data_IF_901818703972
#
_entry.id   IF_901818703972
#
_cell.length_a   1.000
_cell.length_b   1.000
_cell.length_c   1.000
_cell.angle_alpha   90.00
_cell.angle_beta   90.00
_cell.angle_gamma   90.00
#
_symmetry.space_group_name_H-M   'P 1'
#
loop_
_entity.id
_entity.type
_entity.pdbx_description
1 polymer ?
#
# COMPACT_ATOMS: atom_id res chain seq x y z
N UNK A 1 -8.49 37.36 -15.97
CA UNK A 1 -8.13 38.56 -17.05
C UNK A 1 -8.02 39.84 -15.16
N UNK A 2 -6.56 40.18 -15.36
CA UNK A 2 -7.12 42.04 -14.38
C UNK A 2 -7.46 42.42 -13.47
N UNK A 3 -6.93 42.64 -12.14
CA UNK A 3 -5.55 43.71 -12.26
C UNK A 3 -5.30 43.41 -10.91
N UNK A 4 -3.92 44.46 -10.32
CA UNK A 4 -3.27 44.67 -9.26
C UNK A 4 -4.01 45.20 -8.29
N UNK A 5 -3.80 45.54 -7.02
CA UNK A 5 -2.42 45.53 -6.46
C UNK A 5 -2.81 44.96 -4.91
N UNK A 6 -1.67 44.99 -3.86
CA UNK A 6 -0.84 45.61 -3.14
C UNK A 6 0.14 44.44 -2.94
N UNK A 7 0.76 44.92 -1.58
CA UNK A 7 1.57 44.32 -0.39
C UNK A 7 2.20 44.71 1.14
N UNK A 8 2.47 43.94 1.45
CA UNK A 8 3.08 43.68 3.10
C UNK A 8 3.92 42.68 2.95
N UNK A 9 4.79 42.49 3.37
CA UNK A 9 5.88 41.68 3.97
C UNK A 9 5.90 40.83 5.32
N UNK A 10 5.89 39.73 5.65
CA UNK A 10 6.59 38.62 6.94
C UNK A 10 7.94 38.09 6.62
N UNK A 11 8.27 38.01 7.52
CA UNK A 11 10.02 37.22 7.66
C UNK A 11 10.15 36.43 7.95
N UNK A 12 10.47 35.42 6.71
CA UNK A 12 11.04 34.26 6.63
C UNK A 12 12.51 33.99 7.38
N UNK A 13 12.39 33.14 8.65
CA UNK A 13 13.53 32.83 9.50
C UNK A 13 14.12 31.50 8.88
N UNK A 14 15.17 31.90 8.23
CA UNK A 14 16.03 30.89 7.36
C UNK A 14 16.77 30.20 9.06
N UNK A 15 16.31 28.66 9.10
CA UNK A 15 17.23 27.72 10.10
C UNK A 15 18.84 27.68 9.79
N UNK A 16 19.52 27.79 10.79
CA UNK A 16 21.45 28.01 10.42
C UNK A 16 21.49 26.48 10.55
N UNK A 17 22.69 26.06 9.70
CA UNK A 17 23.23 24.41 10.03
C UNK A 17 23.34 24.15 11.49
N UNK A 18 22.83 23.56 12.69
CA UNK A 18 23.28 23.17 13.72
C UNK A 18 22.40 21.60 14.11
N UNK A 19 22.75 20.88 13.38
CA UNK A 19 21.90 19.37 14.22
C UNK A 19 23.14 18.50 14.39
N UNK A 20 23.82 18.82 15.58
CA UNK A 20 24.77 17.76 15.84
C UNK A 20 24.90 17.90 17.79
N UNK A 21 24.11 17.61 18.33
CA UNK A 21 23.79 17.66 19.88
C UNK A 21 22.10 17.09 20.39
N UNK A 22 22.78 16.97 21.92
CA UNK A 22 21.56 16.50 23.23
C UNK A 22 20.62 15.07 22.45
N UNK A 23 21.00 14.05 21.67
CA UNK A 23 20.85 12.22 21.88
C UNK A 23 22.22 11.53 21.91
N UNK A 24 22.94 11.77 22.65
CA UNK A 24 24.51 11.76 22.74
C UNK A 24 25.19 11.06 24.30
N UNK A 25 24.76 10.83 25.10
CA UNK A 25 24.85 10.16 26.46
C UNK A 25 24.39 8.83 26.87
N UNK A 26 24.45 8.07 26.45
CA UNK A 26 25.08 6.78 27.23
C UNK A 26 25.07 5.45 26.57
N UNK A 27 26.38 5.92 25.89
CA UNK A 27 27.13 4.53 25.06
C UNK A 27 28.55 5.41 25.29
N UNK A 28 29.32 4.28 26.05
CA UNK A 28 30.93 4.69 25.86
C UNK A 28 31.63 3.55 25.55
N UNK A 29 31.68 2.99 24.54
CA UNK A 29 33.05 1.55 24.04
C UNK A 29 33.25 0.72 22.97
N UNK A 30 34.08 1.90 22.38
CA UNK A 30 34.98 1.79 21.05
C UNK A 30 36.36 1.97 21.20
N UNK A 31 37.15 1.49 20.81
CA UNK A 31 38.63 1.56 20.23
C UNK A 31 38.97 0.73 19.19
N UNK A 32 39.12 0.58 17.83
CA UNK A 32 40.04 0.78 17.35
C UNK A 32 40.05 1.22 15.73
N UNK A 33 40.72 1.59 15.21
CA UNK A 33 41.59 1.87 14.04
C UNK A 33 42.85 1.87 14.02
N UNK A 34 43.81 2.39 12.79
CA UNK A 34 43.47 2.67 11.22
C UNK A 34 43.06 1.40 10.39
N UNK A 35 43.59 1.27 8.65
CA UNK A 35 44.16 1.66 7.89
C UNK A 35 43.85 1.67 6.37
N UNK A 36 44.14 1.51 5.16
CA UNK A 36 44.50 3.05 4.45
C UNK A 36 44.72 2.94 3.85
N UNK A 37 44.61 3.74 2.27
CA UNK A 37 45.58 3.57 1.22
C UNK A 37 44.83 3.02 -0.03
N UNK A 38 44.25 3.24 -1.11
CA UNK A 38 44.86 4.33 -1.95
C UNK A 38 44.97 4.21 -3.65
N UNK A 39 43.97 4.89 -3.82
CA UNK A 39 44.64 5.50 -5.71
C UNK A 39 44.19 4.14 -6.57
N UNK A 40 43.75 4.56 -8.38
CA UNK A 40 43.37 5.46 -8.70
C UNK A 40 43.67 5.20 -10.60
N UNK A 41 42.96 6.17 -11.25
CA UNK A 41 43.17 6.50 -12.61
C UNK A 41 42.90 5.95 -14.00
N UNK A 42 42.53 6.73 -14.78
CA UNK A 42 41.51 6.63 -16.52
C UNK A 42 40.52 5.39 -16.96
N UNK A 43 40.13 5.57 -17.38
CA UNK A 43 39.83 6.92 -18.75
C UNK A 43 40.03 6.33 -20.28
N UNK A 44 39.05 6.35 -20.81
CA UNK A 44 39.18 6.90 -22.53
C UNK A 44 37.80 6.39 -23.32
N UNK A 45 37.93 7.37 -24.74
CA UNK A 45 36.33 7.53 -25.28
C UNK A 45 37.07 6.86 -26.30
N UNK A 46 36.16 6.72 -27.54
CA UNK A 46 34.96 7.47 -28.10
C UNK A 46 34.35 6.70 -29.35
N UNK A 47 33.18 7.23 -29.54
CA UNK A 47 32.53 6.31 -30.66
C UNK A 47 32.29 6.23 -32.15
N UNK A 48 31.44 5.71 -33.15
CA UNK A 48 31.34 5.38 -34.02
C UNK A 48 30.22 4.60 -34.57
N UNK A 49 29.41 4.68 -36.04
CA UNK A 49 27.93 4.56 -36.28
C UNK A 49 27.32 4.07 -37.32
N UNK A 50 25.94 4.09 -36.99
CA UNK A 50 24.96 3.66 -37.70
C UNK A 50 25.31 2.87 -39.33
N UNK A 51 24.12 1.65 -39.35
CA UNK A 51 24.02 1.54 -40.79
C UNK A 51 22.52 0.78 -40.68
N UNK A 52 21.88 1.30 -41.83
CA UNK A 52 20.71 0.34 -42.30
C UNK A 52 20.04 -0.31 -43.16
N UNK A 53 19.37 -1.22 -43.70
CA UNK A 53 18.70 -2.26 -44.10
C UNK A 53 17.14 -2.14 -44.66
N UNK A 54 16.53 -2.83 -45.28
CA UNK A 54 15.09 -2.55 -45.60
C UNK A 54 14.84 -3.33 -47.16
N UNK A 55 14.15 -4.67 -46.89
CA UNK A 55 13.52 -5.58 -47.88
C UNK A 55 12.54 -5.69 -47.42
N UNK A 56 11.33 -6.01 -48.73
CA UNK A 56 9.91 -6.85 -48.23
C UNK A 56 9.31 -7.74 -49.15
N UNK A 57 8.67 -8.31 -48.68
CA UNK A 57 7.25 -8.99 -49.22
C UNK A 57 7.66 -10.10 -50.43
N UNK A 58 7.06 -10.75 -50.14
CA UNK A 58 6.10 -11.65 -51.42
C UNK A 58 4.69 -12.46 -50.48
N UNK A 59 4.14 -12.33 -51.81
CA UNK A 59 2.42 -12.58 -51.45
C UNK A 59 1.74 -14.49 -52.38
N UNK A 60 1.25 -15.21 -51.62
CA UNK A 60 0.93 -16.67 -52.18
C UNK A 60 -0.59 -16.88 -51.56
N UNK A 61 -1.01 -17.38 -52.95
CA UNK A 61 -2.32 -17.65 -52.21
C UNK A 61 -3.04 -18.71 -53.17
N UNK A 62 -3.62 -19.74 -52.07
CA UNK A 62 -4.88 -21.19 -52.79
C UNK A 62 -5.67 -22.08 -51.63
N UNK A 63 -6.93 -21.99 -51.80
CA UNK A 63 -8.00 -23.05 -51.46
C UNK A 63 -7.62 -24.27 -50.55
N UNK A 64 -8.52 -23.66 -49.45
CA UNK A 64 -9.69 -24.73 -49.16
C UNK A 64 -9.47 -26.15 -49.02
N UNK A 65 -9.45 -26.92 -47.81
CA UNK A 65 -10.52 -27.77 -47.53
C UNK A 65 -11.13 -27.48 -46.28
N UNK A 66 -12.47 -27.94 -46.45
CA UNK A 66 -13.38 -28.48 -44.76
C UNK A 66 -13.15 -29.82 -44.26
N UNK A 67 -12.34 -29.21 -43.00
CA UNK A 67 -12.74 -30.66 -41.99
C UNK A 67 -13.42 -29.87 -40.88
N UNK A 68 -14.06 -30.92 -40.58
CA UNK A 68 -15.37 -30.36 -39.28
C UNK A 68 -14.62 -30.26 -37.75
N UNK A 69 -14.34 -29.28 -37.21
CA UNK A 69 -13.92 -29.38 -35.92
C UNK A 69 -15.09 -28.86 -34.92
N UNK A 70 -15.00 -29.25 -33.75
CA UNK A 70 -16.07 -29.02 -32.52
C UNK A 70 -15.54 -27.13 -32.31
N UNK A 71 -16.82 -26.78 -32.09
CA UNK A 71 -16.80 -24.97 -32.07
C UNK A 71 -16.28 -25.14 -30.72
N UNK A 72 -15.02 -25.24 -30.03
CA UNK A 72 -14.42 -24.36 -28.69
C UNK A 72 -14.82 -23.04 -28.43
N UNK A 73 -15.03 -22.65 -27.70
CA UNK A 73 -15.48 -21.32 -26.95
C UNK A 73 -14.41 -20.62 -27.10
N UNK A 74 -14.33 -18.85 -27.76
CA UNK A 74 -13.34 -18.07 -27.82
C UNK A 74 -13.02 -17.48 -26.39
N UNK A 75 -12.79 -18.13 -25.63
CA UNK A 75 -12.58 -17.56 -24.05
C UNK A 75 -10.84 -17.48 -24.00
N UNK A 76 -11.14 -15.92 -23.60
CA UNK A 76 -9.69 -15.08 -22.83
C UNK A 76 -8.61 -15.11 -24.15
N UNK A 77 -8.38 -14.01 -25.23
CA UNK A 77 -7.60 -13.89 -26.21
C UNK A 77 -6.86 -12.30 -25.36
N UNK A 78 -6.11 -12.57 -24.24
CA UNK A 78 -5.45 -11.18 -23.36
C UNK A 78 -4.49 -10.99 -24.16
N UNK A 79 -4.09 -9.67 -24.09
CA UNK A 79 -3.04 -8.99 -24.73
C UNK A 79 -1.93 -9.36 -23.50
N UNK A 80 -0.74 -10.08 -23.66
CA UNK A 80 0.01 -10.94 -22.93
C UNK A 80 0.87 -9.90 -23.45
N UNK A 81 1.55 -9.12 -22.42
CA UNK A 81 2.75 -8.10 -22.38
C UNK A 81 3.99 -9.43 -21.51
N UNK A 82 4.34 -10.18 -22.74
CA UNK A 82 5.76 -10.90 -22.26
C UNK A 82 6.84 -10.32 -21.45
N UNK A 83 7.06 -8.55 -21.64
CA UNK A 83 8.21 -7.94 -21.12
C UNK A 83 7.82 -7.15 -20.00
N UNK A 84 6.84 -7.26 -19.61
CA UNK A 84 6.77 -7.05 -18.20
C UNK A 84 6.83 -7.89 -17.03
N UNK A 85 7.14 -7.40 -15.84
CA UNK A 85 8.04 -8.25 -14.76
C UNK A 85 6.76 -8.13 -13.79
N UNK A 86 6.55 -8.99 -12.98
CA UNK A 86 5.73 -8.76 -12.38
C UNK A 86 5.80 -7.91 -10.38
N UNK A 87 4.98 -7.23 -10.30
CA UNK A 87 5.11 -6.24 -8.86
C UNK A 87 4.36 -6.26 -8.02
N UNK A 88 4.60 -5.63 -6.34
CA UNK A 88 3.27 -5.41 -5.59
C UNK A 88 2.17 -4.78 -6.63
N UNK A 89 1.13 -5.35 -5.86
CA UNK A 89 -0.29 -5.19 -6.25
C UNK A 89 -0.66 -5.72 -7.83
N UNK A 90 0.50 -6.55 -8.35
CA UNK A 90 -0.47 -7.50 -9.39
C UNK A 90 -1.13 -8.28 -8.93
N UNK A 91 -2.29 -8.83 -9.86
CA UNK A 91 -2.82 -10.21 -9.40
C UNK A 91 -2.43 -11.07 -10.73
N UNK A 92 -1.68 -12.15 -10.46
CA UNK A 92 -0.28 -12.58 -10.95
C UNK A 92 -2.06 -14.42 -11.47
N UNK A 93 -1.81 -14.88 -12.24
CA UNK A 93 -1.99 -16.19 -12.54
C UNK A 93 -0.41 -17.11 -12.80
N UNK A 94 -0.39 -17.81 -11.45
CA UNK A 94 0.64 -19.16 -11.56
C UNK A 94 0.43 -20.66 -11.87
N UNK A 95 0.92 -21.01 -12.54
CA UNK A 95 1.67 -22.47 -11.85
C UNK A 95 1.74 -22.60 -10.91
N UNK A 96 1.72 -24.02 -9.89
CA UNK A 96 2.87 -24.36 -8.72
C UNK A 96 2.53 -25.72 -9.01
N UNK A 97 3.96 -26.60 -8.47
CA UNK A 97 3.84 -27.81 -7.76
C UNK A 97 4.91 -27.35 -6.26
N UNK A 98 4.15 -27.78 -5.24
CA UNK A 98 4.97 -27.86 -3.84
C UNK A 98 5.34 -28.75 -3.47
N UNK A 99 6.17 -29.14 -3.23
CA UNK A 99 6.74 -30.85 -2.42
C UNK A 99 8.43 -30.35 -1.44
N UNK A 100 7.73 -31.68 -0.39
CA UNK A 100 8.68 -31.39 0.65
C UNK A 100 9.82 -31.92 0.38
N UNK A 101 11.36 -30.99 0.73
CA UNK A 101 12.50 -31.16 0.57
C UNK A 101 13.12 -32.42 0.93
N UNK A 102 12.03 -32.78 2.38
CA UNK A 102 13.17 -34.47 2.90
C UNK A 102 12.51 -35.59 2.10
N UNK A 103 11.74 -35.83 1.66
CA UNK A 103 11.12 -37.08 0.75
C UNK A 103 10.82 -36.75 -0.78
N UNK A 104 10.70 -35.24 -1.30
CA UNK A 104 10.35 -35.15 -2.39
C UNK A 104 9.12 -35.45 -3.05
N UNK A 105 7.98 -35.56 -1.71
CA UNK A 105 6.55 -35.70 -2.17
C UNK A 105 6.26 -34.20 -2.51
N UNK A 106 5.04 -34.47 -3.18
CA UNK A 106 4.33 -33.97 -3.46
C UNK A 106 2.98 -33.23 -2.85
N UNK A 107 2.75 -32.25 -2.10
CA UNK A 107 1.71 -32.33 -1.04
C UNK A 107 0.76 -30.87 -1.55
N UNK A 108 0.97 -30.45 -2.49
CA UNK A 108 -0.30 -29.66 -3.21
C UNK A 108 0.83 -29.22 -4.87
N UNK A 109 -0.39 -28.99 -5.99
CA UNK A 109 -0.37 -28.73 -7.35
C UNK A 109 -1.47 -27.91 -7.99
N UNK A 110 -1.26 -26.97 -8.88
CA UNK A 110 -1.66 -26.38 -9.44
C UNK A 110 -2.29 -27.41 -11.07
N UNK A 111 -1.22 -28.49 -10.84
CA UNK A 111 -1.65 -29.57 -12.41
C UNK A 111 -2.94 -30.04 -12.46
N UNK A 112 -3.86 -29.90 -13.65
CA UNK A 112 -4.99 -30.79 -13.59
C UNK A 112 -5.97 -29.48 -13.63
N UNK A 113 -5.73 -28.47 -12.87
CA UNK A 113 -6.48 -27.30 -11.90
C UNK A 113 -6.55 -25.71 -12.88
N UNK A 114 -7.31 -25.03 -12.63
CA UNK A 114 -6.77 -23.60 -13.20
C UNK A 114 -5.29 -22.78 -12.73
N UNK A 115 -4.76 -22.04 -12.72
CA UNK A 115 -3.86 -21.44 -12.37
C UNK A 115 -4.17 -20.52 -11.41
N UNK A 116 -4.18 -20.74 -10.48
CA UNK A 116 -3.81 -20.03 -9.11
C UNK A 116 -3.48 -18.36 -9.29
N UNK A 117 -4.98 -17.86 -8.98
CA UNK A 117 -5.12 -16.42 -8.96
C UNK A 117 -4.73 -16.01 -7.42
N UNK A 118 -3.43 -15.23 -7.25
CA UNK A 118 -3.35 -14.29 -6.30
C UNK A 118 -3.17 -12.61 -6.16
N UNK A 119 -2.90 -12.05 -5.39
CA UNK A 119 -2.26 -10.44 -5.79
C UNK A 119 -1.30 -10.54 -4.64
N UNK A 120 0.01 -9.99 -5.30
CA UNK A 120 1.49 -10.12 -4.90
C UNK A 120 1.42 -8.59 -3.56
N UNK A 121 1.52 -9.12 -2.26
CA UNK A 121 1.85 -8.70 -1.54
C UNK A 121 0.58 -8.69 -0.94
N UNK A 122 -0.16 -9.37 -1.13
CA UNK A 122 -2.14 -9.49 -0.04
C UNK A 122 -2.07 -10.58 0.81
N UNK A 123 -0.66 -11.06 1.13
CA UNK A 123 -0.57 -12.35 2.11
C UNK A 123 -1.52 -13.64 1.99
N UNK A 124 -1.69 -13.38 0.81
CA UNK A 124 -3.13 -14.47 0.35
C UNK A 124 -2.20 -15.94 0.28
N UNK A 125 -0.74 -16.06 0.36
CA UNK A 125 -0.23 -17.05 -0.06
C UNK A 125 0.97 -16.84 1.11
N UNK A 126 2.10 -18.05 1.08
CA UNK A 126 2.77 -17.86 2.21
C UNK A 126 3.67 -16.79 1.65
N UNK A 127 4.70 -16.36 2.49
CA UNK A 127 5.52 -15.01 2.45
C UNK A 127 6.89 -15.60 1.31
N UNK A 128 6.96 -16.97 1.22
CA UNK A 128 8.02 -17.17 0.58
C UNK A 128 7.99 -17.20 -0.69
N UNK A 129 6.58 -17.96 -1.00
CA UNK A 129 6.09 -17.66 -2.39
C UNK A 129 5.81 -16.62 -3.13
N UNK A 130 5.47 -15.57 -2.29
CA UNK A 130 4.85 -14.17 -2.45
C UNK A 130 6.34 -13.60 -3.25
N UNK A 131 7.01 -13.74 -2.06
CA UNK A 131 8.26 -13.00 -2.66
C UNK A 131 9.39 -13.87 -3.75
N UNK A 132 9.33 -14.67 -3.98
CA UNK A 132 9.60 -15.42 -5.28
C UNK A 132 8.80 -15.02 -6.45
N UNK A 133 7.47 -14.81 -6.72
CA UNK A 133 7.17 -14.50 -7.83
C UNK A 133 7.02 -12.77 -8.36
N UNK A 134 7.71 -12.18 -7.48
CA UNK A 134 7.97 -10.33 -7.49
C UNK A 134 9.11 -10.29 -8.51
N UNK A 135 9.21 -9.96 -9.54
CA UNK A 135 9.92 -9.94 -10.36
C UNK A 135 10.16 -10.61 -11.90
N UNK A 136 9.36 -11.89 -11.59
CA UNK A 136 8.83 -13.12 -12.88
C UNK A 136 8.15 -12.48 -13.85
N UNK A 137 8.77 -12.89 -15.47
CA UNK A 137 7.85 -12.30 -16.53
C UNK A 137 6.30 -13.69 -16.93
N UNK A 138 5.76 -13.32 -17.85
CA UNK A 138 4.80 -14.60 -18.15
C UNK A 138 5.80 -15.10 -18.94
N UNK A 139 5.43 -16.51 -18.63
CA UNK A 139 5.97 -17.65 -19.20
C UNK A 139 7.90 -17.92 -18.15
N UNK A 140 7.99 -17.48 -17.58
CA UNK A 140 9.56 -17.75 -16.43
C UNK A 140 8.88 -18.28 -15.87
N UNK A 141 9.78 -19.39 -15.63
CA UNK A 141 9.43 -20.78 -14.20
C UNK A 141 10.82 -20.50 -13.63
N UNK A 142 10.54 -20.40 -12.34
CA UNK A 142 11.77 -20.48 -10.89
C UNK A 142 11.21 -21.59 -10.12
N UNK A 143 12.21 -22.31 -9.63
CA UNK A 143 12.03 -22.93 -8.20
C UNK A 143 12.72 -22.88 -7.27
N UNK A 144 12.01 -22.76 -6.04
CA UNK A 144 12.49 -21.87 -4.77
C UNK A 144 12.09 -22.81 -3.17
N UNK A 145 13.23 -22.60 -2.89
CA UNK A 145 13.16 -23.81 -1.12
C UNK A 145 12.81 -22.31 -0.40
N UNK A 146 12.07 -23.04 0.16
CA UNK A 146 11.48 -22.49 1.69
C UNK A 146 11.50 -22.85 3.08
N UNK A 147 12.72 -22.07 4.27
CA UNK A 147 12.51 -22.64 5.04
C UNK A 147 11.21 -22.50 5.69
N UNK A 148 11.07 -23.07 7.28
CA UNK A 148 9.57 -23.30 7.72
C UNK A 148 9.06 -21.61 8.01
N UNK A 149 10.21 -20.85 8.18
CA UNK A 149 9.58 -19.27 8.94
C UNK A 149 9.74 -18.57 7.18
N UNK A 150 9.50 -18.96 6.17
CA UNK A 150 8.52 -18.72 5.04
C UNK A 150 7.57 -19.14 4.56
N UNK A 151 7.13 -20.12 5.20
CA UNK A 151 6.12 -20.91 4.68
C UNK A 151 5.20 -21.08 6.00
N UNK A 152 5.45 -21.87 6.50
CA UNK A 152 3.71 -22.45 7.51
C UNK A 152 4.60 -21.76 9.29
N UNK A 153 5.68 -21.34 9.55
CA UNK A 153 6.42 -21.65 10.64
C UNK A 153 6.70 -22.33 11.21
N UNK A 154 7.56 -22.44 12.05
CA UNK A 154 7.90 -23.46 13.08
C UNK A 154 6.76 -24.28 13.54
N UNK A 155 7.08 -25.29 14.43
CA UNK A 155 5.59 -26.17 15.16
C UNK A 155 5.42 -25.61 16.46
N UNK A 156 4.46 -25.17 16.94
CA UNK A 156 4.31 -24.69 17.82
C UNK A 156 3.55 -25.43 19.19
N UNK A 157 4.31 -26.03 20.55
CA UNK A 157 3.16 -27.00 21.40
C UNK A 157 2.36 -26.19 22.07
N UNK A 158 2.54 -25.06 22.15
CA UNK A 158 1.47 -24.22 22.75
C UNK A 158 -0.38 -24.10 21.74
N UNK A 159 0.22 -25.01 20.51
CA UNK A 159 -1.07 -24.73 19.86
C UNK A 159 -1.44 -26.47 20.17
N UNK A 160 -1.37 -27.18 21.08
CA UNK A 160 -2.05 -28.52 21.34
C UNK A 160 -3.07 -27.74 22.36
N UNK A 161 -4.52 -28.34 22.10
CA UNK A 161 -5.69 -27.60 22.55
C UNK A 161 -6.50 -29.18 23.58
N UNK A 162 -6.28 -29.05 24.30
CA UNK A 162 -6.69 -30.03 25.42
C UNK A 162 -8.77 -30.24 25.27
N UNK A 163 -9.21 -31.09 24.70
CA UNK A 163 -10.87 -31.17 25.17
C UNK A 163 -10.87 -32.48 26.06
N UNK A 164 -11.70 -31.83 26.69
CA UNK A 164 -12.20 -32.26 27.88
C UNK A 164 -13.55 -33.47 28.15
N UNK A 165 -13.74 -34.70 28.37
CA UNK A 165 -14.04 -35.49 27.91
C UNK A 165 -15.35 -35.51 27.47
N UNK A 166 -16.40 -34.48 28.30
CA UNK A 166 -17.89 -34.45 27.77
C UNK A 166 -17.70 -33.55 26.39
N UNK A 167 -16.82 -32.77 26.01
CA UNK A 167 -16.68 -32.56 24.80
C UNK A 167 -16.21 -32.78 23.51
N UNK A 168 -15.60 -34.30 23.98
CA UNK A 168 -15.16 -35.51 22.76
C UNK A 168 -16.29 -36.01 22.08
N UNK A 169 -16.38 -35.69 21.02
CA UNK A 169 -17.74 -36.05 19.90
C UNK A 169 -17.60 -37.62 19.92
N UNK A 170 -18.46 -38.47 20.18
CA UNK A 170 -18.58 -39.88 19.90
C UNK A 170 -18.42 -40.22 18.23
N UNK A 171 -16.90 -41.05 18.37
CA UNK A 171 -16.84 -41.59 17.10
C UNK A 171 -15.27 -40.83 16.52
N UNK A 172 -14.73 -40.15 17.25
CA UNK A 172 -13.56 -39.61 17.39
C UNK A 172 -12.57 -40.11 16.99
N UNK A 173 -11.40 -40.02 15.98
CA UNK A 173 -10.79 -40.93 16.02
C UNK A 173 -9.01 -40.51 15.76
N UNK A 174 -8.05 -41.17 16.45
CA UNK A 174 -6.74 -40.32 15.98
C UNK A 174 -6.29 -40.05 15.05
N UNK A 175 -5.67 -38.85 14.23
CA UNK A 175 -5.24 -38.83 12.62
C UNK A 175 -5.95 -37.66 12.75
N UNK A 176 -7.54 -37.73 12.64
CA UNK A 176 -8.57 -37.18 11.73
C UNK A 176 -8.86 -35.69 11.74
N UNK A 177 -9.05 -35.05 11.09
CA UNK A 177 -9.08 -33.47 10.96
C UNK A 177 -10.68 -33.13 11.24
N UNK A 178 -10.92 -32.09 12.27
CA UNK A 178 -12.00 -31.88 12.71
C UNK A 178 -12.25 -30.07 12.39
N UNK A 179 -13.08 -29.77 12.69
CA UNK A 179 -13.58 -28.06 12.96
C UNK A 179 -13.89 -27.82 14.31
N UNK A 180 -13.01 -26.77 14.93
CA UNK A 180 -13.21 -26.52 16.34
C UNK A 180 -13.73 -25.36 16.34
N UNK A 181 -15.01 -25.05 17.03
CA UNK A 181 -15.52 -23.65 17.29
C UNK A 181 -16.69 -23.89 17.29
N UNK A 182 -17.49 -22.54 17.06
CA UNK A 182 -19.16 -22.63 17.41
C UNK A 182 -19.25 -21.18 16.19
N UNK A 183 -20.71 -21.49 15.60
CA UNK A 183 -21.21 -19.93 14.52
C UNK A 183 -20.28 -19.68 13.75
N UNK A 184 -19.83 -18.65 13.27
CA UNK A 184 -19.02 -18.48 12.35
C UNK A 184 -17.57 -18.64 12.52
N UNK A 185 -16.58 -18.73 13.61
CA UNK A 185 -15.61 -18.94 13.67
C UNK A 185 -15.19 -20.45 14.27
N UNK A 186 -14.73 -20.95 13.08
CA UNK A 186 -14.00 -22.84 13.26
C UNK A 186 -12.66 -22.72 12.80
N UNK A 187 -11.91 -23.20 13.26
CA UNK A 187 -10.43 -23.95 12.89
C UNK A 187 -10.16 -25.14 12.83
N UNK A 188 -9.60 -25.54 11.77
CA UNK A 188 -9.48 -26.86 11.00
C UNK A 188 -8.33 -27.31 12.14
N UNK A 189 -8.27 -28.49 13.06
CA UNK A 189 -7.69 -29.13 13.96
C UNK A 189 -7.13 -30.44 13.81
N UNK A 190 -6.31 -31.22 14.02
CA UNK A 190 -5.92 -32.57 14.01
C UNK A 190 -6.21 -33.20 15.01
N UNK A 191 -7.01 -34.40 15.77
CA UNK A 191 -7.13 -35.70 16.54
C UNK A 191 -5.14 -35.38 17.04
N UNK A 192 -4.33 -35.33 17.78
CA UNK A 192 -3.42 -35.99 18.16
C UNK A 192 -3.51 -36.88 18.64
N UNK A 193 -4.22 -37.20 20.34
CA UNK A 193 -4.24 -38.33 21.00
C UNK A 193 -5.51 -38.54 21.67
N UNK A 194 -6.37 -39.29 22.11
CA UNK A 194 -7.13 -39.30 22.69
C UNK A 194 -6.64 -40.42 24.07
N UNK A 195 -7.38 -39.58 25.04
CA UNK A 195 -6.37 -39.90 26.68
C UNK A 195 -7.28 -41.13 27.34
N UNK A 196 -7.26 -42.04 27.90
CA UNK A 196 -7.35 -43.02 28.59
C UNK A 196 -9.23 -42.57 29.56
N UNK A 197 -8.82 -41.40 29.43
CA UNK A 197 -10.16 -40.88 30.83
C UNK A 197 -11.28 -40.14 29.70
N UNK A 198 -10.96 -40.61 28.45
CA UNK A 198 -11.98 -40.18 27.41
C UNK A 198 -11.23 -38.85 26.55
N UNK A 199 -10.55 -37.66 27.22
CA UNK A 199 -10.21 -36.81 27.05
C UNK A 199 -9.39 -36.63 25.37
N UNK A 200 -9.30 -35.15 24.83
CA UNK A 200 -8.78 -35.76 23.24
C UNK A 200 -7.84 -34.40 23.27
N UNK A 201 -6.45 -34.65 23.10
CA UNK A 201 -5.32 -33.76 22.35
C UNK A 201 -5.35 -33.20 20.81
N UNK A 202 -5.92 -31.87 20.38
CA UNK A 202 -6.37 -31.88 19.22
C UNK A 202 -4.90 -30.71 18.58
N UNK A 203 -4.46 -30.98 17.52
CA UNK A 203 -3.15 -30.33 17.10
C UNK A 203 -3.45 -29.02 16.29
N UNK A 204 -3.52 -27.59 16.51
CA UNK A 204 -4.06 -26.96 15.59
C UNK A 204 -2.74 -26.27 14.77
N UNK A 205 -1.55 -27.04 14.69
CA UNK A 205 -0.55 -26.54 13.57
C UNK A 205 -0.85 -26.98 12.03
N UNK A 206 -0.50 -26.05 11.40
CA UNK A 206 -0.49 -26.25 10.00
C UNK A 206 0.20 -28.28 10.12
N UNK A 207 -0.24 -28.90 8.79
CA UNK A 207 0.27 -30.15 8.59
C UNK A 207 1.66 -30.00 7.98
N UNK A 208 1.97 -28.49 7.38
CA UNK A 208 3.54 -28.03 7.22
C UNK A 208 4.55 -27.81 7.74
N UNK A 209 3.98 -27.21 9.07
CA UNK A 209 4.55 -26.47 9.90
C UNK A 209 6.33 -27.05 10.56
N UNK A 210 6.79 -26.74 10.35
CA UNK A 210 8.56 -27.15 10.93
C UNK A 210 9.11 -27.67 9.76
N UNK A 211 8.14 -27.84 8.67
CA UNK A 211 8.86 -28.53 7.15
C UNK A 211 9.57 -27.35 6.30
N UNK A 212 10.91 -28.03 5.54
CA UNK A 212 11.35 -26.96 4.68
C UNK A 212 10.50 -27.35 3.43
N UNK A 213 10.09 -26.29 2.36
CA UNK A 213 9.35 -26.77 1.14
C UNK A 213 10.16 -26.17 -0.28
N UNK A 214 9.96 -27.11 -1.37
CA UNK A 214 10.56 -26.27 -2.58
C UNK A 214 9.17 -26.85 -3.35
N UNK A 215 8.99 -25.24 -4.06
CA UNK A 215 7.90 -24.74 -4.93
C UNK A 215 8.85 -24.85 -6.42
N UNK A 216 8.29 -24.91 -7.23
CA UNK A 216 8.45 -24.84 -8.96
C UNK A 216 6.87 -24.54 -9.07
N UNK A 217 7.41 -23.01 -9.74
CA UNK A 217 6.22 -21.98 -9.85
C UNK A 217 6.57 -21.14 -11.45
N UNK A 218 5.33 -21.62 -12.21
CA UNK A 218 5.28 -20.64 -13.77
C UNK A 218 4.30 -19.34 -13.63
N UNK A 219 4.98 -18.30 -14.03
CA UNK A 219 3.60 -17.33 -14.13
C UNK A 219 3.29 -17.55 -15.33
N UNK A 220 1.96 -18.05 -15.60
CA UNK A 220 1.68 -17.68 -17.11
C UNK A 220 0.47 -16.90 -17.68
N UNK A 221 0.39 -16.24 -16.49
CA UNK A 221 0.04 -14.69 -16.77
C UNK A 221 -0.03 -13.80 -15.84
N UNK A 222 -1.19 -12.27 -16.09
CA UNK A 222 -1.64 -11.43 -15.01
C UNK A 222 -2.97 -12.13 -15.25
N UNK A 223 -3.57 -11.90 -14.32
CA UNK A 223 -5.47 -11.96 -14.38
C UNK A 223 -5.41 -10.02 -14.73
N UNK A 224 -6.15 -9.71 -15.95
CA UNK A 224 -6.77 -8.57 -16.36
C UNK A 224 -6.76 -7.45 -15.38
N UNK A 225 -5.80 -6.57 -15.23
CA UNK A 225 -5.34 -5.70 -14.39
C UNK A 225 -6.59 -4.97 -14.24
N UNK A 226 -7.16 -4.88 -13.21
CA UNK A 226 -8.40 -4.29 -13.11
C UNK A 226 -8.48 -2.65 -13.75
N UNK A 227 -9.68 -2.25 -14.12
CA UNK A 227 -8.94 -1.17 -14.91
C UNK A 227 -9.04 0.32 -13.75
N UNK A 228 -7.95 0.69 -14.17
CA UNK A 228 -7.47 1.72 -13.08
C UNK A 228 -7.88 3.10 -12.83
N UNK A 229 -8.54 3.63 -11.79
CA UNK A 229 -8.77 4.54 -11.49
C UNK A 229 -7.54 6.14 -12.68
N UNK A 230 -8.34 6.13 -13.26
CA UNK A 230 -7.98 7.03 -14.78
C UNK A 230 -8.09 8.67 -13.78
N UNK A 231 -7.06 8.88 -13.50
CA UNK A 231 -6.77 10.34 -12.40
C UNK A 231 -6.02 10.95 -12.99
N UNK A 232 -6.77 12.36 -13.21
CA UNK A 232 -5.51 13.56 -13.60
C UNK A 232 -4.21 13.82 -12.27
N UNK A 233 -3.39 13.36 -12.61
CA UNK A 233 -1.68 13.81 -12.16
C UNK A 233 -1.19 15.44 -12.90
N UNK A 234 -0.29 15.24 -12.24
CA UNK A 234 0.79 16.28 -12.09
C UNK A 234 0.92 17.30 -13.66
N UNK A 235 0.43 18.75 -13.79
CA UNK A 235 0.58 19.34 -15.17
C UNK A 235 -1.24 18.76 -15.75
N UNK A 236 -1.94 18.39 -15.53
CA UNK A 236 -3.27 17.62 -15.73
C UNK A 236 -2.96 16.34 -16.16
N UNK A 237 -2.02 15.72 -16.67
CA UNK A 237 -1.49 14.08 -17.28
C UNK A 237 -2.50 13.13 -16.76
N UNK A 238 -3.41 13.21 -17.62
CA UNK A 238 -4.33 12.14 -17.15
C UNK A 238 -3.23 10.57 -17.03
N UNK A 239 -3.07 9.78 -15.81
CA UNK A 239 -2.50 8.58 -15.57
C UNK A 239 -3.36 7.52 -15.07
N UNK A 240 -2.60 6.22 -15.03
CA UNK A 240 -3.83 4.76 -14.60
C UNK A 240 -3.33 4.41 -12.93
N UNK A 241 -3.76 4.48 -12.19
CA UNK A 241 -3.64 4.21 -10.45
C UNK A 241 -4.61 2.73 -10.40
N UNK A 242 -3.84 1.71 -9.68
CA UNK A 242 -4.25 0.48 -9.89
C UNK A 242 -5.39 0.36 -8.45
N UNK A 243 -6.48 -0.65 -8.58
CA UNK A 243 -7.41 -0.83 -7.27
C UNK A 243 -6.63 -1.53 -6.45
N UNK A 244 -6.49 -1.93 -5.33
CA UNK A 244 -6.21 -2.99 -4.56
C UNK A 244 -7.01 -3.77 -4.16
N UNK A 245 -8.40 -3.33 -4.32
CA UNK A 245 -9.69 -4.56 -4.33
C UNK A 245 -10.62 -4.40 -5.46
N UNK A 246 -10.63 -5.11 -6.48
CA UNK A 246 -11.34 -5.05 -7.82
C UNK A 246 -13.14 -4.94 -7.39
N UNK A 247 -13.88 -4.10 -7.96
CA UNK A 247 -15.20 -4.04 -8.13
C UNK A 247 -15.93 -3.80 -6.79
N UNK A 248 -14.86 -3.17 -5.59
CA UNK A 248 -15.02 -2.95 -4.72
C UNK A 248 -16.34 -1.41 -4.37
N UNK A 249 -17.54 -1.47 -3.45
CA UNK A 249 -18.40 -0.66 -3.70
C UNK A 249 -17.25 1.32 -3.24
N UNK A 250 -16.01 1.19 -3.08
CA UNK A 250 -15.23 2.59 -2.95
C UNK A 250 -14.78 2.46 -4.65
N UNK A 251 -14.53 1.15 -5.40
CA UNK A 251 -13.78 1.34 -6.54
C UNK A 251 -15.03 1.61 -7.61
N UNK A 252 -16.02 1.50 -7.18
CA UNK A 252 -17.19 1.80 -7.93
C UNK A 252 -17.95 3.02 -7.45
N UNK A 253 -17.57 3.81 -6.71
CA UNK A 253 -17.66 5.69 -7.30
C UNK A 253 -16.33 6.07 -7.04
N UNK A 254 -15.21 5.84 -7.28
CA UNK A 254 -14.54 6.54 -7.58
C UNK A 254 -14.34 6.36 -8.78
N UNK A 255 -14.66 5.40 -9.78
CA UNK A 255 -14.98 4.94 -11.40
C UNK A 255 -16.11 6.13 -12.14
N UNK A 256 -16.68 6.14 -11.15
CA UNK A 256 -18.35 6.92 -11.67
C UNK A 256 -18.47 7.74 -10.58
N UNK A 257 -17.47 8.61 -10.50
CA UNK A 257 -17.66 10.09 -9.33
C UNK A 257 -18.66 10.95 -9.82
N UNK A 258 -19.96 10.85 -8.75
CA UNK A 258 -21.08 11.79 -8.71
C UNK A 258 -21.42 12.67 -7.97
N UNK A 259 -20.07 13.92 -7.43
CA UNK A 259 -20.12 14.69 -6.40
C UNK A 259 -21.13 15.72 -6.39
N UNK A 260 -22.03 16.27 -5.51
CA UNK A 260 -22.83 16.87 -5.10
C UNK A 260 -22.37 18.54 -5.69
N UNK A 261 -23.85 19.30 -6.53
CA UNK A 261 -23.37 20.58 -7.48
C UNK A 261 -22.99 21.69 -6.30
N UNK A 262 -23.07 21.28 -5.36
CA UNK A 262 -23.41 22.41 -4.18
C UNK A 262 -22.90 21.67 -2.83
N UNK A 263 -22.29 22.45 -1.97
CA UNK A 263 -21.83 21.71 -0.03
C UNK A 263 -22.88 21.77 -0.05
N UNK A 264 -23.27 20.18 0.48
CA UNK A 264 -24.82 20.00 1.23
C UNK A 264 -24.51 19.75 2.67
N UNK A 265 -23.35 20.18 3.13
CA UNK A 265 -23.47 19.67 4.96
C UNK A 265 -23.72 20.95 5.53
N UNK A 266 -23.83 20.73 6.86
CA UNK A 266 -24.06 21.84 7.86
C UNK A 266 -22.77 22.17 8.69
N UNK A 267 -22.57 22.92 9.82
CA UNK A 267 -21.67 23.33 10.66
C UNK A 267 -22.02 21.72 11.83
N UNK A 268 -22.90 21.32 11.69
CA UNK A 268 -23.73 20.25 12.88
C UNK A 268 -22.46 18.89 11.80
N UNK A 269 -22.33 18.50 11.44
CA UNK A 269 -21.46 17.66 10.56
C UNK A 269 -20.34 16.96 10.75
N UNK A 270 -19.94 18.58 10.91
CA UNK A 270 -18.25 18.54 11.15
C UNK A 270 -18.07 19.00 13.22
N UNK A 271 -19.29 18.94 13.98
CA UNK A 271 -19.18 18.37 14.93
C UNK A 271 -17.98 17.58 16.07
N UNK A 272 -17.70 17.01 16.73
CA UNK A 272 -17.10 16.13 17.50
C UNK A 272 -18.14 15.70 18.52
N UNK A 273 -17.27 14.56 19.07
CA UNK A 273 -18.13 13.88 20.35
C UNK A 273 -17.05 14.82 21.78
N UNK A 274 -15.81 14.91 21.33
CA UNK A 274 -15.01 15.39 22.44
C UNK A 274 -14.20 16.94 21.66
N UNK A 275 -14.70 17.32 21.58
CA UNK A 275 -14.99 19.57 21.27
C UNK A 275 -13.72 19.84 22.24
N UNK A 276 -13.01 19.21 23.41
CA UNK A 276 -11.73 19.74 24.52
C UNK A 276 -10.79 20.01 23.33
N UNK A 277 -10.12 20.97 23.90
CA UNK A 277 -8.56 21.19 23.05
C UNK A 277 -8.28 20.08 22.58
N UNK A 278 -7.48 19.52 21.35
CA UNK A 278 -6.95 19.00 20.86
C UNK A 278 -4.97 18.21 21.83
N UNK A 279 -4.51 19.77 22.44
CA UNK A 279 -3.65 19.57 23.31
C UNK A 279 -3.52 18.34 24.35
N UNK A 280 -4.82 18.37 25.35
CA UNK A 280 -5.04 17.56 25.88
C UNK A 280 -4.60 15.97 25.33
N UNK A 281 -5.57 15.77 23.99
CA UNK A 281 -5.71 14.37 23.94
C UNK A 281 -4.19 13.81 23.36
N UNK A 282 -3.90 14.63 22.51
CA UNK A 282 -2.46 14.08 21.75
C UNK A 282 -1.03 14.65 22.98
N UNK A 283 -1.13 14.97 24.01
CA UNK A 283 0.15 15.33 25.19
C UNK A 283 0.55 14.41 25.53
N UNK A 284 0.65 13.03 25.32
CA UNK A 284 1.88 11.72 25.39
C UNK A 284 2.15 11.88 23.86
N UNK A 285 3.86 11.79 23.36
CA UNK A 285 4.05 11.75 21.74
C UNK A 285 3.71 9.77 21.14
N UNK A 286 3.14 10.22 20.31
CA UNK A 286 2.37 8.61 19.89
C UNK A 286 3.41 8.27 18.77
N UNK A 287 4.60 8.06 19.10
CA UNK A 287 5.48 7.59 17.59
C UNK A 287 5.11 6.05 17.40
N UNK A 288 3.74 5.83 17.05
CA UNK A 288 3.15 4.46 16.66
C UNK A 288 2.59 5.09 15.09
N UNK A 289 2.24 4.32 14.12
CA UNK A 289 1.47 4.03 12.69
C UNK A 289 -0.07 4.18 13.25
N UNK A 290 -0.89 4.91 12.59
CA UNK A 290 -2.64 4.74 12.85
C UNK A 290 -2.68 3.95 12.18
N UNK A 291 -2.44 3.42 10.92
CA UNK A 291 -2.33 1.86 10.17
C UNK A 291 -1.72 1.15 9.81
N UNK A 292 -1.77 -0.41 9.46
CA UNK A 292 -1.16 -1.44 9.74
C UNK A 292 -0.26 -1.21 8.06
N UNK A 293 0.58 -2.07 8.53
CA UNK A 293 1.49 -2.55 7.00
C UNK A 293 1.09 -2.57 5.71
N UNK A 294 0.04 -3.18 5.62
CA UNK A 294 -0.60 -3.59 4.25
C UNK A 294 -0.79 -2.56 3.98
N UNK A 295 -1.83 -1.22 4.85
CA UNK A 295 -2.51 0.21 4.32
C UNK A 295 -1.04 0.93 4.36
N UNK A 296 0.02 0.70 4.65
CA UNK A 296 0.78 1.58 4.32
C UNK A 296 1.80 1.01 3.37
N UNK A 297 1.72 -0.28 2.95
CA UNK A 297 2.59 -0.36 1.46
C UNK A 297 1.32 0.00 0.85
N UNK A 298 0.31 0.03 0.89
CA UNK A 298 -0.75 0.45 -0.83
C UNK A 298 -0.62 2.20 -0.52
N UNK A 299 -0.62 2.59 0.62
CA UNK A 299 -0.75 4.38 0.79
C UNK A 299 1.27 4.84 -0.19
N UNK A 300 2.37 3.85 0.20
CA UNK A 300 3.43 4.26 -0.37
C UNK A 300 3.71 4.12 -1.88
N UNK A 301 2.66 2.97 -2.50
CA UNK A 301 3.10 2.78 -4.00
C UNK A 301 2.29 3.75 -4.44
N UNK A 302 0.91 4.25 -4.23
CA UNK A 302 -0.30 4.73 -4.54
C UNK A 302 0.75 6.69 -4.45
N UNK A 303 1.08 7.16 -3.68
CA UNK A 303 2.10 8.56 -3.66
C UNK A 303 2.91 7.99 -4.47
N UNK A 304 4.08 7.20 -4.47
CA UNK A 304 4.96 7.21 -5.75
C UNK A 304 4.22 6.89 -6.93
N UNK A 305 3.48 6.96 -7.52
CA UNK A 305 2.78 6.61 -8.79
C UNK A 305 2.56 8.37 -8.87
N UNK A 306 1.59 8.83 -7.87
CA UNK A 306 1.34 10.26 -8.15
C UNK A 306 3.01 11.16 -8.49
N UNK A 307 3.84 10.47 -7.29
CA UNK A 307 5.11 11.84 -7.64
C UNK A 307 5.62 11.62 -8.78
N UNK A 308 5.78 10.13 -9.27
CA UNK A 308 6.38 9.91 -10.53
C UNK A 308 6.37 10.72 -11.56
N UNK A 309 5.36 11.76 -11.46
CA UNK A 309 4.45 12.25 -12.75
C UNK A 309 5.36 13.41 -13.20
N UNK A 310 6.29 13.71 -12.31
CA UNK A 310 6.74 15.35 -12.27
C UNK A 310 8.70 14.75 -12.20
N UNK A 311 9.36 15.79 -13.07
CA UNK A 311 10.96 15.67 -12.58
C UNK A 311 11.34 15.07 -11.40
N UNK A 312 11.92 14.61 -11.23
CA UNK A 312 12.93 13.53 -9.66
C UNK A 312 13.99 15.14 -9.40
N UNK A 313 14.11 15.67 -8.80
CA UNK A 313 14.40 16.24 -8.00
C UNK A 313 13.97 18.08 -8.60
N UNK A 314 12.70 17.68 -8.95
CA UNK A 314 12.45 19.40 -9.19
C UNK A 314 11.30 19.73 -8.37
N UNK A 315 10.24 18.73 -7.89
CA UNK A 315 9.15 19.23 -7.23
C UNK A 315 9.20 18.99 -5.50
N UNK A 316 8.11 20.27 -5.53
CA UNK A 316 7.53 20.64 -4.34
C UNK A 316 6.54 20.16 -3.59
N UNK A 317 6.89 18.88 -2.48
CA UNK A 317 5.54 18.74 -1.71
C UNK A 317 5.07 18.95 -0.04
N UNK A 318 3.85 19.15 -0.16
CA UNK A 318 2.95 19.66 1.65
C UNK A 318 2.78 18.78 2.02
N UNK A 319 2.70 17.71 3.00
CA UNK A 319 2.16 17.10 3.74
C UNK A 319 1.45 17.84 5.05
N UNK A 320 0.00 17.96 4.77
CA UNK A 320 -0.74 18.65 6.14
C UNK A 320 -1.81 17.67 7.03
N UNK A 321 -1.37 18.04 8.20
CA UNK A 321 -1.94 17.01 9.45
C UNK A 321 -0.68 16.04 9.73
N UNK A 322 0.29 16.32 9.15
CA UNK A 322 1.73 15.23 8.94
C UNK A 322 1.78 15.07 10.82
N UNK A 323 2.74 13.45 10.61
CA UNK A 323 3.37 13.51 12.60
C UNK A 323 5.03 12.97 12.01
N UNK A 324 5.19 12.23 12.50
CA UNK A 324 6.58 11.62 13.11
C UNK A 324 7.10 10.72 11.76
N UNK A 325 5.71 10.24 10.41
CA UNK A 325 5.97 9.59 9.43
C UNK A 325 4.56 10.08 8.25
N UNK A 326 4.72 10.32 7.15
CA UNK A 326 4.25 10.72 6.23
C UNK A 326 3.90 9.77 5.08
N UNK A 327 4.42 8.50 5.58
CA UNK A 327 4.34 7.42 4.55
C UNK A 327 4.37 7.67 2.71
N UNK A 328 4.83 8.33 2.61
CA UNK A 328 6.10 8.58 1.11
C UNK A 328 6.70 7.34 0.96
N UNK A 329 7.25 6.72 -0.17
CA UNK A 329 8.75 6.35 -0.78
C UNK A 329 9.49 6.48 -0.12
N UNK A 330 10.44 5.23 0.60
CA UNK A 330 11.82 5.85 0.37
C UNK A 330 12.86 6.38 -0.07
N UNK A 331 12.50 5.97 -1.17
CA UNK A 331 13.36 6.61 -2.61
C UNK A 331 12.94 8.04 -2.95
N UNK A 332 11.77 8.57 -2.24
CA UNK A 332 11.47 9.84 -2.75
C UNK A 332 12.16 10.76 -3.15
N UNK A 333 12.15 11.65 -4.29
CA UNK A 333 13.00 12.41 -4.85
C UNK A 333 12.83 13.71 -5.26
N UNK A 334 11.81 14.44 -3.57
CA UNK A 334 11.02 15.60 -3.69
C UNK A 334 12.33 17.08 -3.71
N UNK A 335 12.07 17.56 -4.45
CA UNK A 335 13.05 19.39 -4.01
C UNK A 335 13.06 19.46 -2.72
N UNK A 336 11.69 19.73 -1.76
CA UNK A 336 11.10 19.88 -1.14
C UNK A 336 10.01 19.20 -0.40
N UNK A 337 10.32 18.71 0.73
CA UNK A 337 9.25 17.99 1.53
C UNK A 337 8.63 19.10 3.07
N UNK A 338 7.60 20.07 2.81
CA UNK A 338 7.01 20.73 3.67
C UNK A 338 6.54 20.24 4.56
N UNK A 339 5.76 19.66 6.09
CA UNK A 339 4.77 19.30 6.66
C UNK A 339 4.39 20.53 7.83
N UNK A 340 2.77 19.97 7.42
CA UNK A 340 2.06 20.88 8.95
C UNK A 340 1.96 19.81 9.65
N UNK A 341 1.37 19.87 11.18
CA UNK A 341 0.74 19.16 12.27
C UNK A 341 1.12 19.72 13.52
N UNK A 342 0.62 18.98 14.38
CA UNK A 342 0.57 19.51 15.74
C UNK A 342 1.35 19.48 16.53
N UNK A 343 2.16 18.41 16.61
CA UNK A 343 3.22 17.91 17.84
C UNK A 343 4.85 18.47 17.19
N UNK A 344 5.63 18.94 17.90
CA UNK A 344 6.58 19.65 17.29
C UNK A 344 7.83 18.51 17.35
N UNK A 345 7.44 17.69 18.08
CA UNK A 345 8.54 16.82 18.53
C UNK A 345 8.15 15.61 17.61
N UNK A 346 7.13 15.37 17.13
CA UNK A 346 6.71 14.39 16.15
C UNK A 346 7.22 14.93 14.64
N UNK A 347 6.69 16.24 14.34
CA UNK A 347 7.01 17.17 13.09
C UNK A 347 8.77 17.20 12.96
N UNK A 348 9.50 17.03 13.92
CA UNK A 348 11.00 17.21 13.92
C UNK A 348 11.64 16.00 13.81
N UNK A 349 10.97 14.84 14.20
CA UNK A 349 11.32 13.07 14.17
C UNK A 349 10.86 12.99 12.58
N UNK A 350 10.29 13.61 11.95
CA UNK A 350 9.80 12.99 10.32
C UNK A 350 11.54 12.94 9.21
N UNK A 351 11.65 12.09 9.23
CA UNK A 351 12.89 11.45 8.17
C UNK A 351 12.68 12.21 6.75
N UNK A 352 10.96 12.65 6.09
CA UNK A 352 11.53 12.62 4.71
C UNK A 352 11.26 13.65 4.74
N UNK A 353 10.42 14.87 5.89
CA UNK A 353 10.50 16.36 5.80
C UNK A 353 12.19 17.45 5.64
N UNK A 354 11.75 18.28 5.04
CA UNK A 354 12.88 19.11 4.84
C UNK A 354 12.85 20.07 5.69
N UNK A 355 11.51 20.45 5.65
CA UNK A 355 10.84 21.67 7.15
C UNK A 355 9.64 21.32 7.54
N UNK A 356 9.57 21.92 8.87
CA UNK A 356 8.36 21.68 9.15
C UNK A 356 7.20 23.09 9.83
N UNK A 357 5.96 23.13 10.04
CA UNK A 357 5.34 24.09 10.91
C UNK A 357 4.64 23.77 11.69
N UNK A 358 4.64 23.86 13.16
CA UNK A 358 3.33 23.48 13.86
C UNK A 358 1.99 24.21 13.81
N UNK A 359 1.34 23.61 13.02
CA UNK A 359 0.04 24.20 12.41
C UNK A 359 -1.12 23.62 13.36
N UNK A 360 -2.51 24.11 14.28
CA UNK A 360 -3.58 22.98 14.25
C UNK A 360 -4.63 24.15 13.24
N UNK A 361 -5.04 22.97 12.51
CA UNK A 361 -5.83 23.63 11.68
C UNK A 361 -7.15 23.47 12.00
N UNK A 362 -7.59 22.77 13.57
CA UNK A 362 -9.22 23.11 13.42
C UNK A 362 -9.26 24.11 14.48
N UNK A 363 -7.56 25.24 14.76
CA UNK A 363 -8.04 26.31 15.17
C UNK A 363 -7.87 27.38 14.33
N UNK A 364 -6.45 27.47 13.48
CA UNK A 364 -6.17 28.19 12.59
C UNK A 364 -6.07 27.39 10.96
N UNK A 365 -7.24 27.46 9.82
CA UNK A 365 -6.94 26.71 8.68
C UNK A 365 -5.86 27.35 8.48
N UNK A 366 -5.53 28.21 8.24
CA UNK A 366 -4.37 29.23 7.26
C UNK A 366 -2.73 28.05 7.13
N UNK A 367 -2.87 27.98 5.81
CA UNK A 367 -1.60 27.50 5.86
C UNK A 367 -0.12 28.36 5.71
N UNK A 368 0.81 27.88 6.56
CA UNK A 368 1.63 28.75 6.40
C UNK A 368 2.95 28.88 4.93
N UNK A 369 2.27 28.93 4.07
CA UNK A 369 2.85 29.21 3.41
C UNK A 369 2.17 30.09 2.21
N UNK A 370 2.99 30.42 1.31
CA UNK A 370 2.32 31.56 0.00
C UNK A 370 1.58 30.43 -1.08
N UNK A 371 1.41 31.78 -2.11
CA UNK A 371 0.26 31.24 -2.90
C UNK A 371 1.31 30.20 -4.37
N UNK A 372 0.41 29.34 -4.92
CA UNK A 372 1.17 28.58 -5.91
C UNK A 372 2.52 28.14 -5.51
N UNK A 373 2.92 27.54 -3.94
CA UNK A 373 4.22 27.56 -4.16
C UNK A 373 4.49 25.73 -3.65
N UNK A 374 3.54 25.15 -4.00
CA UNK A 374 3.44 22.99 -4.12
C UNK A 374 2.68 22.94 -4.88
N UNK A 375 3.81 21.70 -5.92
CA UNK A 375 3.10 20.63 -6.85
C UNK A 375 2.37 19.34 -6.41
N UNK A 376 2.57 19.47 -4.93
CA UNK A 376 1.46 18.25 -4.73
C UNK A 376 1.38 18.57 -2.97
N UNK A 377 0.14 18.69 -2.71
CA UNK A 377 -0.56 18.59 -1.20
C UNK A 377 -1.02 17.25 -0.79
N UNK A 378 -0.65 16.83 0.00
CA UNK A 378 -1.05 15.43 1.03
C UNK A 378 -1.92 15.82 2.11
N UNK A 379 -2.57 14.45 2.62
CA UNK A 379 -3.19 14.51 3.53
C UNK A 379 -3.07 13.10 4.07
N UNK A 380 -2.34 12.90 4.95
CA UNK A 380 -2.21 11.32 5.11
C UNK A 380 -3.40 10.71 6.39
N UNK A 381 -3.83 10.22 5.95
CA UNK A 381 -5.20 9.58 7.01
C UNK A 381 -5.81 10.33 8.20
N UNK A 382 -5.92 11.64 8.01
CA UNK A 382 -6.06 12.69 8.99
C UNK A 382 -7.44 13.23 8.32
N UNK A 383 -8.00 13.54 7.93
CA UNK A 383 -9.20 14.37 6.93
C UNK A 383 -10.19 14.05 8.05
N UNK A 384 -10.68 12.88 8.32
CA UNK A 384 -11.73 12.96 9.16
C UNK A 384 -11.62 13.54 10.70
N UNK A 385 -10.47 14.16 11.24
CA UNK A 385 -10.05 14.93 12.34
C UNK A 385 -10.95 16.41 11.98
N UNK A 386 -10.83 16.80 10.77
CA UNK A 386 -10.78 18.70 10.40
C UNK A 386 -12.29 18.65 11.00
N UNK A 387 -12.38 19.61 11.34
CA UNK A 387 -13.78 20.44 11.69
C UNK A 387 -13.82 21.73 11.11
N UNK A 388 -12.89 22.20 10.57
CA UNK A 388 -13.00 23.13 9.57
C UNK A 388 -12.73 22.50 7.66
N UNK A 389 -12.95 21.53 7.46
CA UNK A 389 -12.27 21.18 6.18
C UNK A 389 -12.31 22.22 4.67
N UNK A 390 -13.36 22.94 4.42
CA UNK A 390 -14.26 23.75 3.55
C UNK A 390 -12.50 24.98 3.56
N UNK A 391 -12.35 25.46 4.78
CA UNK A 391 -11.79 26.74 4.94
C UNK A 391 -9.73 26.02 4.39
N UNK A 392 -9.61 24.40 5.17
CA UNK A 392 -8.63 24.25 5.07
C UNK A 392 -8.14 23.21 3.19
N UNK A 393 -9.81 23.12 2.84
CA UNK A 393 -9.43 22.86 1.13
C UNK A 393 -8.85 23.84 0.27
N UNK A 394 -9.91 25.37 0.94
CA UNK A 394 -9.36 26.23 0.12
C UNK A 394 -7.84 27.07 0.05
N UNK A 395 -7.43 26.41 1.28
CA UNK A 395 -6.20 26.72 1.40
C UNK A 395 -4.73 26.10 0.61
N UNK A 396 -5.29 24.50 0.65
CA UNK A 396 -4.93 23.50 -0.01
C UNK A 396 -4.55 24.19 -1.42
N UNK A 397 -6.17 24.51 -2.13
CA UNK A 397 -6.08 24.93 -3.54
C UNK A 397 -5.06 26.38 -3.86
N UNK A 398 -4.90 27.23 -2.46
CA UNK A 398 -4.22 28.46 -2.47
C UNK A 398 -2.59 28.02 -2.90
N UNK A 399 -2.51 27.08 -1.65
CA UNK A 399 -0.81 26.83 -1.69
C UNK A 399 -0.70 26.13 -2.99
N UNK A 400 -1.05 25.45 -3.74
CA UNK A 400 -0.65 24.87 -5.08
C UNK A 400 -0.32 25.39 -6.15
N UNK A 401 0.70 25.08 -7.07
CA UNK A 401 0.72 25.76 -8.20
C UNK A 401 -0.78 25.27 -9.26
N UNK A 402 -0.92 25.68 -10.36
CA UNK A 402 -1.36 25.61 -11.75
C UNK A 402 -0.87 24.35 -12.06
N UNK A 403 -1.79 23.03 -12.10
CA UNK A 403 -1.73 21.98 -12.55
C UNK A 403 -0.95 21.28 -11.17
N UNK A 404 -0.80 21.72 -10.16
CA UNK A 404 -0.65 20.81 -9.53
C UNK A 404 -1.51 20.15 -8.44
N UNK A 405 -1.24 19.03 -7.82
CA UNK A 405 -2.35 18.14 -7.30
C UNK A 405 -2.35 17.64 -5.79
N UNK A 406 -3.69 18.17 -5.46
CA UNK A 406 -4.23 17.60 -3.95
C UNK A 406 -4.56 16.24 -3.84
N UNK A 407 -3.85 15.21 -3.25
CA UNK A 407 -4.36 13.82 -3.15
C UNK A 407 -4.16 13.56 -0.92
N UNK A 408 -5.95 13.52 -1.02
CA UNK A 408 -6.25 12.65 -0.19
C UNK A 408 -6.17 11.06 0.63
N UNK A 409 -5.79 10.66 1.73
CA UNK A 409 -5.88 9.50 1.67
C UNK A 409 -6.39 9.18 3.20
N UNK A 410 -6.95 8.33 3.50
CA UNK A 410 -8.17 8.14 4.77
C UNK A 410 -7.95 6.64 5.27
N UNK A 411 -8.75 6.26 6.44
CA UNK A 411 -8.77 5.06 6.66
C UNK A 411 -10.05 4.83 7.54
N UNK A 412 -10.84 3.75 7.68
CA UNK A 412 -11.89 3.77 8.91
C UNK A 412 -11.76 3.60 10.11
N UNK A 413 -10.46 3.51 10.77
CA UNK A 413 -9.49 3.49 11.80
C UNK A 413 -8.98 4.60 11.79
N UNK A 414 -10.45 5.25 13.33
CA UNK A 414 -10.18 6.66 13.78
C UNK A 414 -10.39 6.72 14.86
N UNK A 415 -9.73 7.47 15.76
CA UNK A 415 -10.25 8.25 17.09
C UNK A 415 -11.52 8.61 17.04
N UNK A 416 -12.93 7.62 17.47
CA UNK A 416 -14.45 8.32 17.24
C UNK A 416 -14.10 9.18 18.12
N UNK A 417 -13.77 9.81 19.31
CA UNK A 417 -14.42 10.92 19.85
C UNK A 417 -14.15 12.15 19.04
N UNK A 418 -12.57 12.22 18.33
CA UNK A 418 -11.91 13.20 17.65
C UNK A 418 -11.91 13.44 16.37
N UNK A 419 -13.04 12.54 15.94
CA UNK A 419 -13.30 12.55 14.16
C UNK A 419 -14.92 13.18 14.37
N UNK A 420 -14.78 13.59 12.90
CA UNK A 420 -16.10 14.43 12.37
C UNK A 420 -17.35 13.95 12.76
N UNK A 421 -18.84 13.95 13.36
CA UNK A 421 -19.82 13.53 13.42
C UNK A 421 -20.17 12.47 11.92
N UNK A 422 -19.98 13.68 11.15
CA UNK A 422 -20.36 13.05 10.17
C UNK A 422 -19.37 11.48 9.28
N UNK A 423 -18.48 11.56 9.66
CA UNK A 423 -17.29 10.86 9.27
C UNK A 423 -17.82 8.95 10.43
N UNK A 424 -18.16 9.75 12.00
CA UNK A 424 -18.28 8.51 12.68
C UNK A 424 -19.95 7.98 12.52
N UNK A 425 -21.16 8.73 12.15
CA UNK A 425 -21.88 8.27 11.61
C UNK A 425 -22.21 6.78 11.15
N UNK A 426 -21.00 6.44 10.08
CA UNK A 426 -21.36 5.51 9.91
C UNK A 426 -19.76 4.77 9.39
N UNK A 427 -19.24 4.77 10.78
CA UNK A 427 -17.24 4.42 9.98
C UNK A 427 -16.64 3.05 8.83
N UNK A 428 -18.26 2.28 9.00
CA UNK A 428 -17.33 1.15 7.91
C UNK A 428 -17.85 1.90 6.63
N UNK A 429 -18.46 2.74 5.96
CA UNK A 429 -18.91 3.22 5.00
C UNK A 429 -18.17 3.74 4.25
N UNK A 430 -16.92 3.04 3.56
CA UNK A 430 -15.98 3.46 2.39
C UNK A 430 -16.62 4.55 1.18
N UNK A 431 -17.42 3.34 0.79
CA UNK A 431 -18.54 4.88 -0.07
C UNK A 431 -18.67 5.78 0.41
N UNK A 432 -19.42 6.42 1.37
CA UNK A 432 -19.98 7.26 1.99
C UNK A 432 -18.61 8.32 2.17
N UNK A 433 -17.55 7.96 3.14
CA UNK A 433 -16.51 8.40 3.06
C UNK A 433 -15.46 9.12 2.05
N UNK A 434 -15.95 8.69 0.75
CA UNK A 434 -15.52 8.51 -0.69
C UNK A 434 -16.02 9.87 -1.12
N UNK A 435 -17.62 10.52 -0.60
CA UNK A 435 -18.38 11.04 -1.36
C UNK A 435 -18.26 11.96 -0.02
N UNK A 436 -17.99 12.16 0.91
CA UNK A 436 -17.16 13.30 1.93
C UNK A 436 -16.04 13.98 1.58
N UNK A 437 -15.12 13.47 1.05
CA UNK A 437 -13.75 13.90 0.66
C UNK A 437 -14.26 14.56 -0.76
N UNK A 438 -15.08 13.74 -1.72
CA UNK A 438 -14.90 13.66 -3.40
C UNK A 438 -15.59 15.24 -3.45
N UNK A 439 -16.63 15.26 -1.86
CA UNK A 439 -17.24 16.67 -2.32
C UNK A 439 -16.44 17.69 -1.71
N UNK A 440 -15.49 17.99 -0.94
CA UNK A 440 -15.07 19.37 -1.11
C UNK A 440 -13.98 19.88 -1.89
N UNK A 441 -13.54 19.29 -2.85
CA UNK A 441 -12.91 19.92 -4.09
C UNK A 441 -13.73 20.69 -5.57
N UNK A 442 -15.13 19.82 -5.25
CA UNK A 442 -16.24 20.08 -6.15
C UNK A 442 -16.90 21.36 -5.45
N UNK A 443 -16.42 21.85 -4.35
CA UNK A 443 -17.66 22.96 -3.72
C UNK A 443 -16.57 24.46 -3.68
N UNK A 444 -15.08 24.37 -4.38
CA UNK A 444 -14.08 25.51 -4.29
C UNK A 444 -13.76 25.76 -5.99
N UNK A 445 -14.51 25.17 -6.71
CA UNK A 445 -13.97 25.84 -8.03
C UNK A 445 -15.23 26.94 -8.62
#
# INVERSE_FOLDING_TARGET
MVSALAAAGAATQRLSPARAAVVARHVTGSRYQPAFLGRAVASVAAPLAAAAAVAAVSLGSARRRQSSVVRASPLVAMAVDFKRAAAVGDEVLVRYTGTLVEDGSVFDSSEGREPLSFTIGAHEVVTGFDKAVRGMKVGEKIKVTLLPEEAYGQRQDDLLIGLPAEKVPPGLEVGQQVMLGQGSQKIPVRVKQILPDGSAMLDANSPMAGKTLAFEIELVGFRDVVKGLEVAGWQGKRFQVPFAVANSPVSQVLQTPSWPPAWPYTAADFKRQDESDDSRFYDEPRFVTHIDDDAIASIRGFYGLHFAQAPQGEYSVLDICSSWVSHFPEDLRAKRVAITGFRVWELAANKQATEFQVRNLNVEPKLPYGDNEFDFVTNVVSVDYLNKPREVFQEMHRVLKPGGVAIMSFSNRCFSSKAIAMWVANMSDGPGHCQIVGTHPSSVS
#
